data_IF_965441054060
#
_entry.id   IF_965441054060
#
_cell.length_a   1.000
_cell.length_b   1.000
_cell.length_c   1.000
_cell.angle_alpha   90.00
_cell.angle_beta   90.00
_cell.angle_gamma   90.00
#
_symmetry.space_group_name_H-M   'P 1'
#
loop_
_entity.id
_entity.type
_entity.pdbx_description
1 polymer ?
#
# COMPACT_ATOMS: atom_id res chain seq x y z
N UNK A 1 -35.46 -80.39 73.72
CA UNK A 1 -35.48 -78.96 74.45
C UNK A 1 -34.86 -78.37 73.63
N UNK A 2 -34.97 -76.93 73.05
CA UNK A 2 -34.44 -75.84 72.08
C UNK A 2 -33.00 -75.75 72.69
N UNK A 3 -32.31 -75.35 71.77
CA UNK A 3 -32.00 -73.83 71.07
C UNK A 3 -30.86 -74.20 70.08
N UNK A 4 -31.38 -73.30 68.76
CA UNK A 4 -30.05 -72.49 67.91
C UNK A 4 -28.82 -72.21 68.37
N UNK A 5 -27.93 -71.97 67.58
CA UNK A 5 -26.77 -70.84 67.32
C UNK A 5 -26.18 -71.43 66.17
N UNK A 6 -26.33 -70.08 65.44
CA UNK A 6 -25.67 -70.19 64.12
C UNK A 6 -24.02 -69.56 64.03
N UNK A 7 -23.26 -70.39 63.36
CA UNK A 7 -21.61 -70.10 62.66
C UNK A 7 -21.71 -70.77 61.23
N UNK A 8 -21.54 -69.32 60.24
CA UNK A 8 -21.69 -69.45 59.26
C UNK A 8 -20.17 -69.89 58.68
N UNK A 9 -20.15 -70.81 57.63
CA UNK A 9 -19.15 -71.40 57.21
C UNK A 9 -18.42 -71.06 55.94
N UNK A 10 -17.18 -69.77 55.84
CA UNK A 10 -16.45 -69.40 55.07
C UNK A 10 -16.23 -70.62 54.00
N UNK A 11 -16.16 -70.71 52.51
CA UNK A 11 -15.64 -72.03 51.68
C UNK A 11 -14.68 -70.93 50.78
N UNK A 12 -13.12 -71.21 50.74
CA UNK A 12 -12.40 -71.17 49.85
C UNK A 12 -12.83 -71.17 48.56
N UNK A 13 -12.93 -70.62 47.28
CA UNK A 13 -13.03 -71.28 45.90
C UNK A 13 -11.18 -70.80 45.85
N UNK A 14 -10.74 -71.61 45.18
CA UNK A 14 -9.53 -71.58 44.48
C UNK A 14 -9.92 -70.58 42.99
N UNK A 15 -9.40 -69.38 42.73
CA UNK A 15 -9.57 -68.69 41.51
C UNK A 15 -7.82 -69.07 40.65
N UNK A 16 -8.45 -69.83 39.61
CA UNK A 16 -7.31 -70.22 38.58
C UNK A 16 -6.91 -68.51 37.85
N UNK A 17 -5.37 -68.65 37.64
CA UNK A 17 -4.56 -67.41 37.15
C UNK A 17 -4.70 -67.65 35.67
N UNK A 18 -6.09 -66.36 35.36
CA UNK A 18 -6.24 -66.00 33.77
C UNK A 18 -5.47 -65.10 33.75
N UNK A 19 -4.18 -65.17 32.72
CA UNK A 19 -3.18 -64.05 31.98
C UNK A 19 -4.28 -62.65 31.62
N UNK A 20 -3.72 -62.10 31.99
CA UNK A 20 -4.49 -60.72 31.46
C UNK A 20 -3.05 -60.42 30.24
N UNK A 21 -4.24 -61.02 29.13
CA UNK A 21 -3.45 -59.64 28.11
C UNK A 21 -3.69 -58.19 28.62
N UNK A 22 -2.81 -57.74 28.02
CA UNK A 22 -3.17 -56.18 28.01
C UNK A 22 -3.64 -55.62 26.82
N UNK A 23 -4.18 -55.10 26.32
CA UNK A 23 -4.72 -54.75 25.61
C UNK A 23 -3.56 -53.36 24.96
N UNK A 24 -2.63 -53.76 24.27
CA UNK A 24 -2.09 -52.39 23.61
C UNK A 24 -3.11 -51.23 23.49
N UNK A 25 -3.05 -50.41 24.09
CA UNK A 25 -3.89 -49.48 23.82
C UNK A 25 -3.63 -48.75 22.79
N UNK A 26 -4.46 -48.91 21.69
CA UNK A 26 -4.68 -48.21 20.57
C UNK A 26 -3.90 -46.53 20.61
N UNK A 27 -2.45 -46.17 19.85
CA UNK A 27 -1.98 -45.16 19.74
C UNK A 27 -2.94 -44.70 18.85
N UNK A 28 -3.73 -43.56 19.24
CA UNK A 28 -4.63 -42.62 17.40
C UNK A 28 -2.93 -42.18 16.92
N UNK A 29 -3.02 -42.60 16.24
CA UNK A 29 -1.84 -42.16 15.27
C UNK A 29 -2.80 -40.53 14.58
N UNK A 30 -2.12 -39.77 15.31
CA UNK A 30 -2.12 -38.69 14.87
C UNK A 30 -1.46 -38.94 13.44
N UNK A 31 -2.55 -38.31 12.59
CA UNK A 31 -2.61 -38.23 11.17
C UNK A 31 -1.60 -37.72 10.79
N UNK A 32 -0.28 -37.31 10.66
CA UNK A 32 0.82 -36.33 10.43
C UNK A 32 0.68 -36.23 8.37
N UNK A 33 0.13 -35.83 8.05
CA UNK A 33 -0.29 -34.92 6.94
C UNK A 33 -0.74 -34.04 6.14
N UNK A 34 0.40 -32.99 7.27
CA UNK A 34 0.26 -31.92 7.06
C UNK A 34 0.97 -31.50 5.32
N UNK A 35 1.03 -30.99 4.39
CA UNK A 35 1.68 -30.45 3.25
C UNK A 35 2.76 -30.41 3.55
N UNK A 36 3.03 -31.17 2.19
CA UNK A 36 5.05 -31.75 2.57
C UNK A 36 5.52 -30.62 2.82
N UNK A 37 5.75 -29.45 2.42
CA UNK A 37 6.60 -28.20 2.35
C UNK A 37 5.91 -26.98 3.80
N UNK A 38 4.85 -27.91 4.57
CA UNK A 38 4.20 -27.04 5.73
C UNK A 38 4.98 -27.52 7.23
N UNK A 39 5.77 -27.43 7.87
CA UNK A 39 6.44 -27.83 9.30
C UNK A 39 5.62 -27.13 10.13
N UNK A 40 5.46 -28.55 10.96
CA UNK A 40 4.46 -28.47 12.39
C UNK A 40 4.84 -26.72 13.40
N UNK A 41 6.26 -26.03 13.05
CA UNK A 41 6.27 -25.30 13.88
C UNK A 41 6.11 -23.97 12.77
N UNK A 42 5.48 -24.07 11.23
CA UNK A 42 5.29 -23.02 10.87
C UNK A 42 4.02 -22.26 11.39
N UNK A 43 4.48 -20.94 11.60
CA UNK A 43 3.45 -19.80 12.08
C UNK A 43 2.10 -20.32 11.50
N UNK A 44 1.66 -20.33 10.28
CA UNK A 44 0.38 -20.84 10.02
C UNK A 44 -0.14 -22.24 9.67
N UNK A 45 0.86 -23.14 10.73
CA UNK A 45 0.34 -24.36 10.36
C UNK A 45 -1.09 -25.24 10.73
N UNK A 46 -1.51 -25.01 11.79
CA UNK A 46 -2.90 -24.67 12.37
C UNK A 46 -3.63 -24.33 11.59
N UNK A 47 -3.57 -23.08 11.14
CA UNK A 47 -4.98 -22.53 10.01
C UNK A 47 -4.86 -23.34 8.88
N UNK A 48 -4.19 -23.80 7.89
CA UNK A 48 -3.64 -24.37 6.92
C UNK A 48 -4.12 -26.06 7.05
N UNK A 49 -3.93 -26.34 7.86
CA UNK A 49 -4.34 -27.79 8.43
C UNK A 49 -5.97 -27.25 8.34
N UNK A 50 -6.16 -26.52 9.60
CA UNK A 50 -7.87 -26.65 9.34
C UNK A 50 -8.69 -26.28 8.29
N UNK A 51 -8.05 -25.59 7.44
CA UNK A 51 -8.47 -25.12 6.27
C UNK A 51 -8.76 -26.70 5.21
N UNK A 52 -7.00 -27.23 5.23
CA UNK A 52 -7.56 -28.47 4.27
C UNK A 52 -8.18 -29.76 5.20
N UNK A 53 -8.53 -29.82 6.90
CA UNK A 53 -9.53 -30.73 6.98
C UNK A 53 -10.70 -29.84 6.99
N UNK A 54 -11.47 -28.86 6.63
CA UNK A 54 -12.72 -28.62 6.00
C UNK A 54 -12.93 -28.44 4.81
N UNK A 55 -11.42 -28.72 3.95
CA UNK A 55 -11.38 -29.38 2.22
C UNK A 55 -11.65 -27.72 1.87
N UNK A 56 -11.40 -26.81 1.95
CA UNK A 56 -11.28 -25.18 1.92
C UNK A 56 -10.21 -25.39 0.98
N UNK A 57 -9.00 -25.68 1.48
CA UNK A 57 -7.77 -25.88 0.73
C UNK A 57 -7.52 -27.52 0.02
N UNK A 58 -6.87 -27.92 -0.82
CA UNK A 58 -6.65 -29.19 -1.77
C UNK A 58 -5.17 -28.78 -1.46
N UNK A 59 -4.16 -27.70 -1.46
CA UNK A 59 -2.65 -27.83 -2.41
C UNK A 59 -2.55 -27.70 -3.30
N UNK A 60 -1.67 -28.24 -3.96
CA UNK A 60 -0.83 -27.97 -5.02
C UNK A 60 -0.60 -29.63 -5.75
N UNK A 61 -0.57 -30.30 -7.07
CA UNK A 61 -0.57 -31.45 -7.54
C UNK A 61 0.74 -32.10 -6.75
N UNK A 62 1.88 -31.62 -6.42
CA UNK A 62 2.91 -32.05 -5.88
C UNK A 62 3.11 -32.17 -4.54
N UNK A 63 1.74 -32.05 -3.97
CA UNK A 63 2.05 -32.27 -2.26
C UNK A 63 1.91 -31.20 -1.34
N UNK A 64 2.58 -30.28 -2.12
CA UNK A 64 2.85 -28.72 -1.26
C UNK A 64 1.57 -27.38 -1.40
N UNK A 65 1.86 -26.78 -0.41
CA UNK A 65 0.83 -25.38 -0.02
C UNK A 65 1.19 -24.21 -0.69
N UNK A 66 2.78 -23.96 -0.31
CA UNK A 66 3.52 -22.86 -0.89
C UNK A 66 3.26 -22.06 0.54
N UNK A 67 3.48 -21.88 1.81
CA UNK A 67 2.80 -20.52 2.42
C UNK A 67 3.28 -19.68 2.58
N UNK A 68 4.37 -19.42 2.24
CA UNK A 68 5.05 -18.33 1.88
C UNK A 68 5.20 -17.52 0.81
N UNK A 69 4.28 -17.93 0.05
CA UNK A 69 4.35 -17.41 -1.77
C UNK A 69 3.20 -16.71 -1.64
N UNK A 70 2.81 -15.36 -1.73
CA UNK A 70 1.91 -14.60 -2.36
C UNK A 70 0.63 -14.76 -3.35
N UNK A 71 -0.55 -15.20 -2.55
CA UNK A 71 -1.78 -15.37 -3.31
C UNK A 71 -2.03 -14.70 -4.29
N UNK A 72 -2.61 -15.32 -5.77
CA UNK A 72 -3.38 -14.53 -6.58
C UNK A 72 -4.86 -14.30 -6.34
N UNK A 73 -4.87 -13.51 -7.24
CA UNK A 73 -6.58 -13.00 -6.87
C UNK A 73 -7.87 -14.29 -7.35
N UNK A 74 -7.02 -14.52 -8.48
CA UNK A 74 -8.11 -15.99 -9.21
C UNK A 74 -7.95 -17.30 -8.25
N UNK A 75 -6.85 -17.38 -7.20
CA UNK A 75 -6.71 -18.80 -6.15
C UNK A 75 -7.60 -17.65 -5.57
N UNK A 76 -7.22 -16.55 -4.82
CA UNK A 76 -7.75 -16.44 -3.65
C UNK A 76 -9.63 -16.43 -3.59
N UNK A 77 -10.37 -15.88 -4.97
CA UNK A 77 -11.28 -16.29 -5.27
C UNK A 77 -11.68 -17.39 -4.93
N UNK A 78 -11.11 -17.98 -5.51
CA UNK A 78 -11.82 -19.79 -5.81
C UNK A 78 -11.79 -19.72 -4.15
N UNK A 79 -10.71 -19.81 -3.55
CA UNK A 79 -10.92 -20.64 -1.92
C UNK A 79 -12.18 -19.61 -1.31
N UNK A 80 -12.59 -18.28 -1.41
CA UNK A 80 -13.51 -17.61 -0.88
C UNK A 80 -14.83 -18.26 -0.59
N UNK A 81 -14.83 -19.10 -2.36
CA UNK A 81 -16.21 -19.46 -2.68
C UNK A 81 -16.20 -21.39 -1.75
N UNK A 82 -15.27 -21.89 -1.78
CA UNK A 82 -14.86 -23.12 -0.98
C UNK A 82 -15.05 -22.79 0.63
N UNK A 83 -14.72 -21.38 1.32
CA UNK A 83 -15.07 -21.21 2.42
C UNK A 83 -16.44 -21.05 2.54
N UNK A 84 -17.16 -20.50 1.45
CA UNK A 84 -18.36 -20.35 1.67
C UNK A 84 -19.38 -21.10 1.67
N UNK A 85 -18.71 -22.62 0.99
CA UNK A 85 -19.52 -23.92 0.77
C UNK A 85 -20.37 -23.71 -0.29
N UNK A 86 -20.08 -22.63 -1.51
CA UNK A 86 -21.08 -22.27 -2.35
C UNK A 86 -20.40 -22.46 -3.97
N UNK A 87 -21.18 -22.56 -4.42
CA UNK A 87 -21.06 -22.59 -6.28
C UNK A 87 -20.42 -21.74 -7.45
N UNK A 88 -19.90 -21.77 -8.04
CA UNK A 88 -19.77 -20.43 -8.17
C UNK A 88 -20.96 -20.90 -9.96
N UNK A 89 -21.40 -19.67 -10.16
CA UNK A 89 -22.57 -19.52 -11.29
C UNK A 89 -21.42 -19.98 -12.27
N UNK A 90 -22.36 -20.26 -13.24
CA UNK A 90 -22.25 -20.80 -15.17
C UNK A 90 -22.47 -19.35 -15.34
N UNK A 91 -21.28 -18.24 -15.20
CA UNK A 91 -20.82 -17.10 -16.10
C UNK A 91 -19.61 -17.44 -17.10
N UNK A 92 -19.99 -16.72 -18.22
CA UNK A 92 -18.68 -16.61 -19.69
C UNK A 92 -18.43 -14.81 -19.93
N UNK A 93 -17.71 -14.57 -20.23
CA UNK A 93 -17.07 -13.24 -21.04
C UNK A 93 -17.29 -11.96 -19.68
N UNK A 94 -17.73 -12.18 -18.58
CA UNK A 94 -17.29 -11.00 -17.66
C UNK A 94 -16.20 -10.03 -17.82
N UNK A 95 -15.16 -10.39 -17.90
CA UNK A 95 -14.03 -9.78 -17.99
C UNK A 95 -13.43 -9.90 -19.46
N UNK A 96 -12.44 -9.04 -19.80
CA UNK A 96 -11.74 -9.04 -21.19
C UNK A 96 -10.17 -10.01 -20.93
N UNK A 97 -9.94 -10.48 -19.64
CA UNK A 97 -8.82 -11.42 -19.41
C UNK A 97 -9.28 -12.40 -18.75
N UNK A 98 -9.98 -12.89 -18.59
CA UNK A 98 -10.49 -13.92 -17.87
C UNK A 98 -11.10 -15.14 -19.11
N UNK A 99 -11.69 -14.69 -20.12
CA UNK A 99 -12.13 -15.44 -21.02
C UNK A 99 -11.20 -17.22 -21.33
N UNK A 100 -12.22 -17.85 -21.10
CA UNK A 100 -11.37 -19.49 -21.19
C UNK A 100 -10.36 -19.88 -20.18
N UNK A 101 -9.86 -18.90 -18.82
CA UNK A 101 -9.52 -19.15 -17.82
C UNK A 101 -9.70 -20.39 -16.77
N UNK A 102 -8.92 -21.04 -16.53
CA UNK A 102 -9.56 -22.23 -15.16
C UNK A 102 -10.50 -21.43 -14.24
N UNK A 103 -10.55 -19.89 -13.82
CA UNK A 103 -11.07 -19.34 -12.83
C UNK A 103 -11.82 -18.23 -13.77
N UNK A 104 -12.36 -18.23 -14.81
CA UNK A 104 -13.39 -17.46 -15.29
C UNK A 104 -15.01 -17.73 -14.39
N UNK A 105 -15.45 -19.01 -14.26
CA UNK A 105 -16.76 -19.42 -13.35
C UNK A 105 -16.45 -18.33 -12.19
N UNK A 106 -15.31 -17.99 -11.60
CA UNK A 106 -15.23 -17.91 -9.98
C UNK A 106 -15.10 -16.17 -10.52
N UNK A 107 -14.22 -15.96 -11.26
CA UNK A 107 -14.32 -13.90 -11.69
C UNK A 107 -15.76 -14.05 -11.88
N UNK A 108 -16.17 -14.49 -12.68
CA UNK A 108 -17.66 -14.10 -13.13
C UNK A 108 -18.94 -13.85 -12.28
N UNK A 109 -18.55 -15.07 -11.37
CA UNK A 109 -19.63 -14.87 -10.37
C UNK A 109 -19.26 -14.19 -8.78
N UNK A 110 -18.28 -13.48 -9.03
CA UNK A 110 -17.72 -12.51 -7.83
C UNK A 110 -18.41 -11.96 -8.36
N UNK A 111 -18.38 -11.36 -9.82
CA UNK A 111 -18.79 -9.69 -10.53
C UNK A 111 -20.37 -9.95 -9.73
N UNK A 112 -21.31 -10.98 -10.56
CA UNK A 112 -22.51 -10.94 -10.25
C UNK A 112 -22.64 -10.98 -8.97
N UNK A 113 -22.28 -11.26 -7.64
CA UNK A 113 -22.41 -11.33 -6.47
C UNK A 113 -22.07 -9.49 -6.31
N UNK A 114 -21.35 -9.32 -6.80
CA UNK A 114 -20.93 -7.39 -5.75
C UNK A 114 -19.82 -7.37 -5.34
N UNK A 115 -19.14 -8.54 -5.22
CA UNK A 115 -17.72 -8.96 -4.46
C UNK A 115 -16.67 -8.45 -5.22
N UNK A 116 -16.57 -8.35 -6.70
CA UNK A 116 -15.89 -7.55 -7.65
C UNK A 116 -15.85 -7.02 -8.30
N UNK A 117 -15.88 -5.91 -8.63
CA UNK A 117 -15.87 -5.06 -10.16
C UNK A 117 -15.04 -4.92 -11.01
N UNK A 118 -13.47 -5.41 -10.70
CA UNK A 118 -12.76 -5.03 -11.54
C UNK A 118 -11.89 -3.99 -11.40
N UNK A 119 -11.42 -3.76 -12.37
CA UNK A 119 -10.02 -2.50 -12.53
C UNK A 119 -10.93 -1.80 -13.34
N UNK A 120 -10.50 -0.01 -12.91
CA UNK A 120 -10.98 0.60 -14.12
C UNK A 120 -11.06 0.48 -15.47
N UNK A 121 -10.05 -0.24 -15.89
CA UNK A 121 -9.66 -0.93 -17.33
C UNK A 121 -10.72 -1.83 -17.41
N UNK A 122 -11.13 -2.57 -16.48
CA UNK A 122 -12.86 -3.53 -17.04
C UNK A 122 -12.02 -4.83 -17.14
N UNK A 123 -10.89 -4.87 -16.05
CA UNK A 123 -10.09 -6.18 -16.39
C UNK A 123 -9.67 -6.87 -14.75
N UNK A 124 -10.07 -8.13 -14.46
CA UNK A 124 -9.86 -9.15 -13.29
C UNK A 124 -8.22 -9.00 -12.75
N UNK A 125 -7.79 -8.70 -13.53
CA UNK A 125 -6.49 -9.16 -13.19
C UNK A 125 -5.71 -10.40 -12.59
N UNK A 126 -6.64 -11.70 -12.92
CA UNK A 126 -6.17 -12.50 -11.99
C UNK A 126 -4.77 -13.37 -11.59
N UNK A 127 -4.39 -13.39 -12.09
CA UNK A 127 -2.90 -14.22 -11.91
C UNK A 127 -1.85 -12.92 -11.32
N UNK A 128 -2.10 -11.46 -10.79
CA UNK A 128 -1.83 -10.45 -9.78
C UNK A 128 -1.73 -11.12 -8.65
N UNK A 129 -0.67 -11.28 -7.64
CA UNK A 129 -0.95 -11.18 -6.11
C UNK A 129 -2.22 -9.96 -5.74
N UNK A 130 -2.71 -10.94 -4.62
CA UNK A 130 -3.76 -9.90 -4.24
C UNK A 130 -3.12 -8.80 -2.95
N UNK A 131 -4.05 -8.19 -2.94
CA UNK A 131 -3.41 -7.22 -1.37
C UNK A 131 -4.28 -7.35 -0.29
N UNK A 132 -3.96 -6.83 0.44
CA UNK A 132 -4.76 -7.26 2.25
C UNK A 132 -6.05 -6.14 1.66
N UNK A 133 -6.16 -5.10 1.70
CA UNK A 133 -7.08 -4.19 1.36
C UNK A 133 -8.46 -4.79 0.05
N UNK A 134 -7.59 -5.59 -0.56
CA UNK A 134 -8.61 -6.51 -1.77
C UNK A 134 -9.29 -7.49 -0.94
N UNK A 135 -8.57 -8.42 -0.47
CA UNK A 135 -8.87 -9.62 0.33
C UNK A 135 -9.74 -9.11 1.55
N UNK A 136 -9.38 -8.20 2.15
CA UNK A 136 -10.39 -8.34 3.12
C UNK A 136 -12.19 -7.42 2.22
N UNK A 137 -12.02 -6.67 1.51
CA UNK A 137 -13.48 -6.28 0.88
C UNK A 137 -14.05 -7.48 0.25
N UNK A 138 -12.90 -8.54 -0.66
CA UNK A 138 -13.81 -9.49 -0.84
C UNK A 138 -14.79 -10.42 0.37
N UNK A 139 -13.32 -10.64 1.11
CA UNK A 139 -14.05 -11.47 2.49
C UNK A 139 -15.03 -10.58 3.44
N UNK A 140 -15.32 -9.06 3.66
CA UNK A 140 -16.44 -9.03 3.99
C UNK A 140 -17.60 -8.62 3.29
N UNK A 141 -17.38 -8.85 1.89
CA UNK A 141 -18.67 -8.72 1.40
C UNK A 141 -18.96 -10.30 1.04
N UNK A 142 -18.50 -11.11 0.74
CA UNK A 142 -18.45 -12.48 0.86
C UNK A 142 -19.16 -13.04 1.91
N UNK A 143 -18.94 -12.25 3.04
CA UNK A 143 -19.95 -12.52 4.62
C UNK A 143 -20.88 -11.75 4.79
N UNK A 144 -21.15 -10.73 3.42
CA UNK A 144 -22.64 -10.40 3.74
C UNK A 144 -22.64 -9.24 4.08
N UNK A 145 -21.11 -8.58 4.66
CA UNK A 145 -21.44 -7.46 4.50
C UNK A 145 -21.42 -5.98 3.45
N UNK A 146 -22.12 -5.25 3.43
CA UNK A 146 -22.18 -4.53 2.89
C UNK A 146 -22.43 -2.74 3.06
N UNK A 147 -20.87 -2.43 3.64
CA UNK A 147 -20.84 -1.05 4.41
C UNK A 147 -21.60 0.00 2.80
N UNK A 148 -22.27 1.41 3.70
CA UNK A 148 -21.90 2.11 3.15
C UNK A 148 -20.59 2.64 2.46
N UNK A 149 -20.87 3.25 1.43
CA UNK A 149 -19.69 3.94 0.24
C UNK A 149 -19.26 4.89 1.96
N UNK A 150 -17.45 4.75 1.75
CA UNK A 150 -16.70 5.07 2.48
C UNK A 150 -15.84 6.25 1.43
N UNK A 151 -15.57 7.19 2.11
CA UNK A 151 -14.22 8.23 1.23
C UNK A 151 -13.33 7.01 0.87
N UNK A 152 -12.46 6.24 2.16
CA UNK A 152 -11.50 4.98 1.75
C UNK A 152 -11.97 3.82 1.50
N UNK A 153 -12.21 3.37 0.00
CA UNK A 153 -13.34 1.95 -0.46
C UNK A 153 -13.29 0.83 0.68
N UNK A 154 -11.67 0.95 1.21
CA UNK A 154 -11.66 -0.82 1.85
C UNK A 154 -11.97 -0.77 3.48
N UNK A 155 -11.95 0.68 4.09
CA UNK A 155 -11.83 0.65 5.78
C UNK A 155 -13.03 0.56 6.22
N UNK A 156 -14.04 0.25 5.32
CA UNK A 156 -14.95 -0.25 5.95
C UNK A 156 -15.39 -2.03 6.07
N UNK A 157 -14.71 -2.41 5.19
CA UNK A 157 -14.25 -3.42 5.21
C UNK A 157 -12.60 -4.37 6.49
N UNK A 158 -12.11 -3.71 6.36
CA UNK A 158 -10.47 -3.97 7.26
C UNK A 158 -11.54 -4.00 8.35
N UNK A 159 -12.41 -2.73 8.73
CA UNK A 159 -12.90 -2.62 10.29
C UNK A 159 -13.39 -3.72 10.55
N UNK A 160 -14.13 -4.27 9.58
CA UNK A 160 -14.99 -6.05 10.03
C UNK A 160 -13.77 -6.96 10.31
N UNK A 161 -12.97 -7.36 9.67
CA UNK A 161 -12.10 -8.18 10.24
C UNK A 161 -11.56 -7.51 11.16
N UNK A 162 -11.47 -6.80 11.56
CA UNK A 162 -10.76 -6.53 12.67
C UNK A 162 -11.62 -6.30 13.96
N UNK A 163 -12.77 -6.26 14.00
CA UNK A 163 -13.95 -6.20 14.92
C UNK A 163 -13.93 -8.03 15.43
N UNK A 164 -13.59 -8.54 14.26
CA UNK A 164 -13.64 -10.41 14.39
C UNK A 164 -11.94 -11.01 14.74
N UNK A 165 -10.86 -10.16 14.61
CA UNK A 165 -9.71 -10.45 15.12
C UNK A 165 -9.37 -11.56 14.34
N UNK A 166 -9.33 -10.52 12.88
CA UNK A 166 -9.45 -11.67 11.52
C UNK A 166 -8.35 -11.25 11.25
N UNK A 167 -7.29 -10.41 11.30
CA UNK A 167 -6.09 -9.52 10.92
C UNK A 167 -5.10 -10.14 11.55
N UNK A 168 -4.16 -11.08 10.29
CA UNK A 168 -2.73 -11.58 11.89
C UNK A 168 -1.45 -10.37 11.56
N UNK A 169 -1.14 -10.76 12.58
CA UNK A 169 0.12 -9.87 12.86
C UNK A 169 0.72 -9.30 12.13
N UNK A 170 1.34 -10.18 10.96
CA UNK A 170 1.95 -9.62 10.15
C UNK A 170 2.11 -9.14 9.08
N UNK A 171 0.67 -8.92 9.38
CA UNK A 171 -0.34 -7.67 7.83
C UNK A 171 0.43 -6.42 8.89
N UNK A 172 1.35 -5.48 8.01
CA UNK A 172 1.66 -4.48 8.71
C UNK A 172 1.14 -3.34 7.94
N UNK A 173 0.41 -3.19 6.41
CA UNK A 173 -0.26 -2.40 5.46
C UNK A 173 -1.31 -2.71 4.59
N UNK A 174 -2.10 -1.90 4.24
CA UNK A 174 -3.43 -2.26 3.62
C UNK A 174 -3.29 -2.88 2.19
N UNK A 175 -1.66 -2.06 1.56
CA UNK A 175 -1.36 -2.57 0.20
C UNK A 175 -0.25 -4.02 0.05
N UNK A 176 0.06 -4.31 1.38
CA UNK A 176 0.82 -5.95 1.45
C UNK A 176 -0.25 -6.93 0.68
N UNK A 177 1.04 -7.39 -0.29
CA UNK A 177 0.20 -8.63 -1.08
C UNK A 177 0.32 -10.06 -0.04
N UNK A 178 -0.64 -10.41 -0.06
CA UNK A 178 -0.48 -11.38 1.39
C UNK A 178 -0.32 -12.55 0.78
N UNK A 179 0.44 -13.45 1.71
CA UNK A 179 0.61 -14.75 1.53
C UNK A 179 -0.55 -16.07 1.55
N UNK A 180 -0.15 -17.42 1.36
CA UNK A 180 -1.08 -18.33 1.03
C UNK A 180 -1.05 -18.39 2.34
N UNK A 181 -0.46 -18.34 3.30
CA UNK A 181 0.01 -18.61 4.94
C UNK A 181 -1.09 -17.59 5.43
N UNK A 182 -0.80 -16.18 5.45
CA UNK A 182 -1.73 -14.97 5.90
C UNK A 182 -3.18 -15.30 5.58
N UNK A 183 -3.20 -15.31 3.75
CA UNK A 183 -4.97 -15.90 3.43
C UNK A 183 -5.36 -17.20 4.75
N UNK A 184 -4.39 -18.37 4.74
CA UNK A 184 -5.06 -19.33 5.48
C UNK A 184 -5.73 -18.71 7.20
N UNK A 185 -4.68 -17.60 7.27
CA UNK A 185 -4.96 -17.39 9.05
C UNK A 185 -5.73 -16.30 9.23
N UNK A 186 -6.11 -15.62 8.08
CA UNK A 186 -7.39 -14.70 7.93
C UNK A 186 -8.79 -15.62 8.03
N UNK A 187 -8.73 -16.67 7.04
CA UNK A 187 -9.99 -17.71 7.07
C UNK A 187 -10.04 -18.58 8.41
N UNK A 188 -9.55 -18.91 9.15
CA UNK A 188 -9.04 -19.84 10.18
C UNK A 188 -9.99 -18.66 11.20
N UNK A 189 -9.08 -17.78 11.74
CA UNK A 189 -9.91 -16.69 12.47
C UNK A 189 -11.40 -16.13 12.18
N UNK A 190 -11.65 -16.22 11.06
CA UNK A 190 -13.22 -15.81 10.62
C UNK A 190 -14.25 -16.84 10.80
N UNK A 191 -13.68 -18.48 10.59
CA UNK A 191 -14.48 -20.15 11.08
C UNK A 191 -14.10 -19.60 12.20
N UNK A 192 -13.26 -19.73 13.20
CA UNK A 192 -13.53 -19.86 14.83
C UNK A 192 -14.47 -18.71 15.26
N UNK A 193 -14.36 -17.46 14.73
CA UNK A 193 -15.41 -16.77 15.49
C UNK A 193 -16.45 -16.69 15.35
N UNK A 194 -17.25 -17.13 14.25
CA UNK A 194 -18.81 -17.50 13.54
C UNK A 194 -18.80 -19.00 14.84
N UNK A 195 -18.10 -19.72 15.17
CA UNK A 195 -18.37 -20.87 16.07
C UNK A 195 -17.91 -20.53 17.65
N UNK A 196 -17.54 -19.20 18.35
CA UNK A 196 -16.81 -18.53 19.50
C UNK A 196 -18.06 -17.11 19.67
N UNK A 197 -19.62 -17.15 19.52
CA UNK A 197 -20.11 -16.25 20.21
C UNK A 197 -20.14 -16.42 22.05
N UNK A 198 -18.72 -15.96 22.18
CA UNK A 198 -18.45 -16.09 23.82
C UNK A 198 -17.25 -16.02 24.26
N UNK A 199 -16.15 -15.03 24.23
CA UNK A 199 -15.47 -14.77 25.65
C UNK A 199 -14.53 -14.26 24.20
N UNK A 200 -13.65 -12.78 25.70
CA UNK A 200 -12.27 -11.19 24.86
C UNK A 200 -11.63 -12.64 24.69
N UNK A 201 -10.56 -11.70 23.96
CA UNK A 201 -9.09 -10.80 24.03
C UNK A 201 -8.02 -11.77 23.72
N UNK A 202 -7.44 -11.05 22.54
CA UNK A 202 -6.19 -10.78 21.89
C UNK A 202 -5.89 -10.02 21.19
N UNK A 203 -5.88 -8.67 21.87
CA UNK A 203 -5.82 -7.35 21.22
C UNK A 203 -5.08 -6.05 21.26
N UNK A 204 -3.73 -6.50 21.68
CA UNK A 204 -2.72 -5.55 22.32
C UNK A 204 -1.84 -4.98 21.27
N UNK A 205 -1.36 -6.16 20.04
CA UNK A 205 -0.32 -5.91 19.12
C UNK A 205 -0.20 -5.14 18.02
N UNK A 206 -1.86 -5.40 17.53
CA UNK A 206 -2.41 -5.59 16.07
C UNK A 206 -2.73 -4.02 16.29
N UNK A 207 -3.99 -3.93 16.97
CA UNK A 207 -4.42 -3.12 17.21
C UNK A 207 -3.58 -1.60 17.63
N UNK A 208 -2.09 -1.57 17.83
CA UNK A 208 -1.59 -0.61 17.91
C UNK A 208 -0.98 -0.27 16.70
N UNK A 209 -0.60 -0.79 15.85
CA UNK A 209 0.04 -0.42 14.18
C UNK A 209 -1.36 0.10 13.85
N UNK A 210 -2.22 -0.32 13.61
CA UNK A 210 -3.11 0.60 12.55
C UNK A 210 -3.79 2.40 13.56
N UNK A 211 -3.94 1.82 14.86
CA UNK A 211 -3.95 2.94 15.67
C UNK A 211 -3.15 4.24 15.47
N UNK A 212 -1.39 3.17 15.69
CA UNK A 212 -0.41 4.15 15.30
C UNK A 212 -0.53 5.09 14.03
N UNK A 213 -0.87 4.70 13.29
CA UNK A 213 -0.64 5.34 11.83
C UNK A 213 -2.44 6.12 12.03
N UNK A 214 -3.62 6.08 12.31
CA UNK A 214 -4.51 7.05 12.35
C UNK A 214 -4.10 7.63 13.25
N UNK A 215 -3.54 7.84 14.17
CA UNK A 215 -3.20 8.94 15.43
C UNK A 215 -2.11 9.38 14.84
N UNK A 216 -1.36 9.35 13.84
CA UNK A 216 -0.31 9.93 12.59
C UNK A 216 -0.76 10.93 11.99
N UNK A 217 -1.56 10.22 11.15
CA UNK A 217 -2.78 10.65 9.98
C UNK A 217 -3.33 12.03 10.85
N UNK A 218 -3.76 11.79 11.50
CA UNK A 218 -4.58 12.69 12.65
C UNK A 218 -4.01 13.79 12.93
N UNK A 219 -2.44 13.69 13.35
CA UNK A 219 -1.72 14.78 14.07
C UNK A 219 -0.80 15.85 12.85
N UNK A 220 -0.89 15.03 11.56
CA UNK A 220 -0.47 15.70 10.29
C UNK A 220 -1.35 16.62 10.19
N UNK A 221 -3.02 16.35 10.03
CA UNK A 221 -3.90 17.33 9.76
C UNK A 221 -4.60 17.67 10.74
N UNK A 222 -3.78 17.91 12.08
CA UNK A 222 -4.78 18.74 12.96
C UNK A 222 -4.41 20.27 12.95
N UNK A 223 -5.33 20.58 13.04
CA UNK A 223 -5.18 22.10 13.49
C UNK A 223 -3.98 22.91 13.98
N UNK A 224 -3.42 23.74 13.64
CA UNK A 224 -2.49 24.59 14.62
C UNK A 224 -2.78 25.87 15.08
N UNK A 225 -1.96 26.51 15.25
CA UNK A 225 -2.07 28.02 15.54
C UNK A 225 -0.96 29.10 14.85
N UNK A 226 -1.86 29.65 14.12
CA UNK A 226 -1.14 29.84 12.56
C UNK A 226 -0.92 31.66 13.20
N UNK A 227 0.24 32.36 13.63
CA UNK A 227 0.82 33.32 14.41
C UNK A 227 0.51 34.85 13.52
N UNK A 228 0.24 35.63 14.11
CA UNK A 228 0.14 37.09 13.62
C UNK A 228 1.11 37.48 13.69
N UNK A 229 1.89 36.99 12.30
CA UNK A 229 3.24 37.90 11.46
C UNK A 229 3.11 39.11 11.19
N UNK A 230 4.03 40.35 11.00
CA UNK A 230 4.17 41.23 10.82
C UNK A 230 3.96 41.54 8.80
N UNK A 231 3.38 41.85 8.29
CA UNK A 231 3.44 41.70 6.99
C UNK A 231 4.72 42.47 6.01
N UNK A 232 5.07 41.75 5.25
CA UNK A 232 5.91 42.06 4.23
C UNK A 232 5.66 43.12 4.00
N UNK A 233 7.05 44.15 4.09
CA UNK A 233 7.45 45.32 3.25
C UNK A 233 7.83 45.53 1.76
N UNK A 234 7.51 45.09 1.19
CA UNK A 234 8.34 45.34 -0.10
C UNK A 234 7.97 46.45 -1.08
N UNK A 235 9.31 46.41 -1.88
CA UNK A 235 9.76 47.80 -2.38
C UNK A 235 8.66 48.25 -3.65
N UNK A 236 8.96 49.31 -4.05
CA UNK A 236 8.14 49.72 -5.14
C UNK A 236 8.51 49.36 -6.25
N UNK A 237 8.15 48.57 -7.18
CA UNK A 237 7.82 47.30 -7.98
C UNK A 237 7.92 46.00 -7.92
N UNK A 238 7.77 45.99 -6.37
CA UNK A 238 7.62 44.45 -6.06
C UNK A 238 6.26 43.77 -6.87
N UNK A 239 6.07 42.42 -7.68
CA UNK A 239 5.04 41.94 -7.69
C UNK A 239 4.10 41.90 -6.78
N UNK A 240 2.63 42.44 -7.40
CA UNK A 240 1.42 42.03 -5.81
C UNK A 240 0.31 41.58 -6.94
N UNK A 241 0.76 40.78 -7.89
CA UNK A 241 -0.33 39.55 -8.37
C UNK A 241 -0.49 38.42 -7.95
N UNK A 242 -0.87 37.39 -8.40
CA UNK A 242 -1.80 35.82 -8.28
C UNK A 242 0.18 35.32 -7.91
N UNK A 243 0.37 35.01 -6.93
CA UNK A 243 1.64 34.09 -6.38
C UNK A 243 1.08 32.85 -6.76
N UNK A 244 1.77 31.87 -7.08
CA UNK A 244 1.34 30.28 -7.14
C UNK A 244 2.86 29.99 -7.39
N UNK A 245 3.09 28.99 -6.06
CA UNK A 245 4.41 28.62 -5.66
C UNK A 245 4.20 26.94 -6.45
N UNK A 246 5.40 26.53 -7.56
CA UNK A 246 4.98 25.54 -8.34
C UNK A 246 6.08 24.53 -7.91
N UNK A 247 6.60 24.83 -6.43
CA UNK A 247 7.57 23.90 -6.20
C UNK A 247 7.59 23.48 -4.79
N UNK A 248 6.77 23.02 -4.16
CA UNK A 248 6.80 22.38 -2.58
C UNK A 248 6.93 21.31 -2.52
N UNK A 249 7.68 20.78 -1.62
CA UNK A 249 7.98 19.23 -0.87
C UNK A 249 6.74 19.69 0.48
N UNK A 250 6.19 17.99 0.30
CA UNK A 250 5.44 18.05 1.43
C UNK A 250 6.54 17.35 2.26
N UNK A 251 6.50 17.56 3.64
CA UNK A 251 7.21 16.97 4.54
C UNK A 251 6.71 15.45 4.37
N UNK A 252 7.82 14.41 4.46
CA UNK A 252 7.06 12.84 4.92
C UNK A 252 6.47 12.56 6.03
N UNK A 253 5.87 11.84 6.17
CA UNK A 253 5.00 10.87 7.28
C UNK A 253 6.27 9.91 7.42
N UNK A 254 6.80 10.07 8.77
CA UNK A 254 8.12 9.11 8.96
C UNK A 254 7.45 7.82 8.74
N UNK A 255 8.47 6.67 8.46
CA UNK A 255 8.42 5.15 8.53
C UNK A 255 9.06 4.29 9.31
N UNK A 256 7.57 4.35 10.60
CA UNK A 256 7.49 3.41 10.86
C UNK A 256 6.46 3.32 12.18
N UNK A 257 5.35 2.02 11.93
CA UNK A 257 4.55 2.22 13.37
C UNK A 257 6.14 1.40 14.57
N UNK A 258 5.56 1.68 16.07
CA UNK A 258 6.58 1.53 16.86
C UNK A 258 7.34 -0.01 16.82
N UNK A 259 8.87 -0.09 16.03
CA UNK A 259 9.33 -1.22 15.88
C UNK A 259 10.53 -0.71 15.46
N UNK A 260 11.90 -0.51 16.58
CA UNK A 260 13.06 0.12 16.67
C UNK A 260 12.98 1.75 16.71
N UNK A 261 13.27 1.99 17.53
CA UNK A 261 14.07 3.63 18.78
C UNK A 261 15.20 3.69 17.50
N UNK A 262 15.94 3.25 16.68
CA UNK A 262 17.01 3.44 15.98
C UNK A 262 17.24 4.26 14.83
N UNK A 263 15.90 5.65 15.07
CA UNK A 263 16.17 6.44 13.84
C UNK A 263 16.92 7.74 14.39
N UNK A 264 18.40 7.72 14.18
CA UNK A 264 18.85 8.46 13.90
C UNK A 264 19.55 9.45 12.96
N UNK A 265 18.07 9.92 12.37
CA UNK A 265 18.17 10.52 11.34
C UNK A 265 16.83 11.69 11.56
N UNK A 266 17.02 12.09 12.68
CA UNK A 266 15.48 12.83 13.16
C UNK A 266 16.71 14.67 13.13
N UNK A 267 17.56 14.76 12.76
CA UNK A 267 18.73 16.01 12.57
C UNK A 267 19.74 15.94 11.17
N UNK A 268 19.63 16.87 10.66
CA UNK A 268 19.99 16.97 9.22
C UNK A 268 21.62 16.92 9.56
N UNK A 269 22.79 17.12 8.33
CA UNK A 269 24.03 17.50 8.94
C UNK A 269 24.44 18.25 9.42
N UNK A 270 23.23 19.51 9.48
CA UNK A 270 23.55 20.47 10.61
C UNK A 270 22.99 20.59 11.69
N UNK A 271 23.03 19.54 12.37
CA UNK A 271 22.30 19.14 13.56
C UNK A 271 20.29 20.21 13.96
N UNK A 272 19.86 20.82 12.61
CA UNK A 272 18.50 21.44 12.28
C UNK A 272 17.52 20.27 12.46
N UNK A 273 16.40 19.72 13.38
CA UNK A 273 15.42 19.14 13.33
C UNK A 273 14.81 18.97 12.15
N UNK A 274 14.46 17.96 11.12
CA UNK A 274 14.00 18.05 9.91
C UNK A 274 12.56 17.75 10.37
N UNK A 275 11.85 18.65 9.08
CA UNK A 275 10.06 18.63 9.27
C UNK A 275 9.55 17.04 8.98
N UNK A 276 8.65 16.70 9.57
CA UNK A 276 7.98 15.58 9.98
C UNK A 276 6.58 15.93 10.23
N UNK A 277 5.88 15.45 9.18
CA UNK A 277 4.26 15.41 8.52
C UNK A 277 3.54 14.65 10.49
N UNK A 278 2.87 15.31 11.06
CA UNK A 278 2.22 14.63 12.39
C UNK A 278 3.44 14.40 13.79
N UNK A 279 4.84 14.77 13.44
CA UNK A 279 5.54 15.27 14.38
C UNK A 279 5.77 16.64 14.91
N UNK A 280 6.30 17.64 13.86
CA UNK A 280 6.51 18.89 14.32
C UNK A 280 6.12 19.81 13.07
N UNK A 281 5.27 19.25 12.19
CA UNK A 281 5.02 20.13 11.20
C UNK A 281 3.61 19.12 10.54
N UNK A 282 2.18 20.08 10.56
CA UNK A 282 1.25 19.75 10.00
C UNK A 282 0.85 20.43 9.14
N UNK A 283 -0.36 19.76 8.17
CA UNK A 283 -0.81 20.62 6.90
C UNK A 283 -1.26 22.18 7.11
N UNK A 284 -2.38 22.28 8.21
CA UNK A 284 -2.45 23.49 8.67
C UNK A 284 -1.42 24.57 8.79
N UNK A 285 -0.09 24.12 9.47
CA UNK A 285 1.16 25.14 9.84
C UNK A 285 1.35 25.30 8.03
N UNK A 286 1.45 24.50 7.27
CA UNK A 286 2.01 24.86 5.90
C UNK A 286 0.82 25.62 5.42
N UNK A 287 -0.29 25.81 5.71
CA UNK A 287 -1.50 26.68 4.97
C UNK A 287 -1.20 27.76 5.59
N UNK A 288 -0.99 27.71 6.85
CA UNK A 288 -1.05 29.01 7.41
C UNK A 288 0.52 30.06 7.05
N UNK A 289 1.89 29.44 6.30
CA UNK A 289 2.65 30.23 5.83
C UNK A 289 2.06 30.39 4.61
N UNK A 290 1.49 29.68 3.39
CA UNK A 290 1.24 29.73 2.36
C UNK A 290 0.23 30.86 2.34
N UNK A 291 -0.52 31.14 3.17
CA UNK A 291 -1.41 32.39 3.20
C UNK A 291 -0.89 34.11 3.56
N UNK A 292 0.39 33.35 4.90
CA UNK A 292 1.06 34.56 4.95
C UNK A 292 2.21 35.14 3.94
N UNK A 293 2.12 34.29 3.52
CA UNK A 293 3.05 35.04 1.81
C UNK A 293 2.33 35.37 1.01
N UNK A 294 1.06 35.01 0.94
CA UNK A 294 0.01 35.34 -0.27
C UNK A 294 -0.08 34.47 -1.33
N UNK A 295 0.53 33.46 -1.16
CA UNK A 295 0.54 31.98 -2.56
C UNK A 295 -0.83 31.58 -2.23
N UNK A 296 -1.20 32.08 -3.56
CA UNK A 296 -2.81 31.55 -3.67
C UNK A 296 -2.88 29.80 -3.54
N UNK A 297 -1.56 29.15 -3.94
CA UNK A 297 -1.76 27.49 -4.72
C UNK A 297 -0.55 27.22 -4.96
N UNK A 298 -0.23 25.86 -4.58
CA UNK A 298 1.32 25.52 -4.75
C UNK A 298 0.84 24.19 -5.39
N UNK A 299 2.11 23.81 -5.69
CA UNK A 299 2.24 22.38 -6.57
C UNK A 299 3.01 21.62 -5.37
N UNK A 300 1.83 20.71 -4.82
CA UNK A 300 2.63 19.95 -4.21
C UNK A 300 3.06 18.45 -4.05
N UNK A 301 4.42 18.51 -3.42
CA UNK A 301 5.03 17.33 -3.98
C UNK A 301 4.52 16.15 -3.05
N UNK A 302 3.62 14.99 -2.53
CA UNK A 302 3.41 14.29 -1.59
C UNK A 302 4.28 12.93 -1.67
N UNK A 303 5.37 12.40 -0.95
CA UNK A 303 5.91 11.56 -1.10
C UNK A 303 4.86 10.03 -0.55
N UNK A 304 4.69 9.32 -1.32
CA UNK A 304 4.02 8.11 -1.50
C UNK A 304 5.00 7.01 -2.22
N UNK A 305 5.83 6.27 -0.94
CA UNK A 305 6.86 5.00 -1.21
C UNK A 305 5.55 3.72 -1.24
N UNK A 306 6.51 3.07 -2.02
CA UNK A 306 5.92 1.58 -2.03
C UNK A 306 5.00 0.73 -0.72
N UNK A 307 6.22 1.21 0.15
CA UNK A 307 5.85 0.16 1.33
C UNK A 307 4.99 0.69 2.60
N UNK A 308 4.40 1.91 2.40
CA UNK A 308 3.32 2.66 3.27
C UNK A 308 2.47 3.70 2.35
N UNK A 309 2.37 3.21 1.40
CA UNK A 309 1.32 4.04 0.08
C UNK A 309 0.25 4.49 0.26
N UNK A 310 -0.47 3.32 0.83
CA UNK A 310 -1.96 3.77 1.22
C UNK A 310 -2.44 4.82 1.81
N UNK A 311 -1.42 4.68 3.14
CA UNK A 311 -1.57 5.66 4.67
C UNK A 311 -1.47 7.30 4.20
N UNK A 312 0.09 7.00 2.90
CA UNK A 312 0.12 8.29 2.66
C UNK A 312 -0.83 9.06 1.26
N UNK A 313 -1.29 7.51 0.73
CA UNK A 313 -2.44 8.69 -0.33
C UNK A 313 -3.31 9.03 0.31
N UNK A 314 -3.98 8.14 1.88
CA UNK A 314 -4.96 9.07 3.07
C UNK A 314 -4.58 10.15 3.03
N UNK A 315 -3.31 10.38 3.35
CA UNK A 315 -3.04 11.89 3.96
C UNK A 315 -3.37 13.01 2.86
N UNK A 316 -2.67 12.62 1.29
CA UNK A 316 -3.39 13.53 0.38
C UNK A 316 -4.71 13.60 0.33
N UNK A 317 -5.48 12.31 0.14
CA UNK A 317 -6.91 13.04 -0.32
C UNK A 317 -7.57 13.44 0.69
N UNK A 318 -7.21 13.78 2.19
CA UNK A 318 -7.79 14.42 3.19
C UNK A 318 -7.35 15.74 3.27
N UNK A 319 -5.68 15.41 2.68
CA UNK A 319 -5.39 17.14 2.57
C UNK A 319 -5.93 18.29 1.65
N UNK A 320 -6.63 17.62 0.57
CA UNK A 320 -7.05 17.95 -0.24
C UNK A 320 -8.97 18.36 -0.41
N UNK A 321 -9.48 17.35 0.30
CA UNK A 321 -10.89 17.61 1.07
C UNK A 321 -10.69 18.91 2.19
N UNK A 322 -9.71 18.91 2.96
CA UNK A 322 -9.74 20.36 3.86
C UNK A 322 -9.04 21.36 3.39
N UNK A 323 -8.54 21.71 2.03
CA UNK A 323 -7.34 22.86 1.34
C UNK A 323 -7.92 22.11 -0.01
N UNK A 324 -8.46 22.05 -0.46
CA UNK A 324 -8.57 21.89 -2.02
C UNK A 324 -7.97 23.25 -2.91
N UNK A 325 -8.07 24.34 -2.56
CA UNK A 325 -8.01 26.11 -3.10
C UNK A 325 -6.99 25.81 -2.95
N UNK A 326 -6.22 25.78 -1.63
CA UNK A 326 -4.41 25.84 -1.89
C UNK A 326 -3.68 24.55 -2.37
N UNK A 327 -3.88 23.47 -2.26
CA UNK A 327 -2.74 22.44 -3.05
C UNK A 327 -3.50 22.09 -4.26
N UNK A 328 -2.11 21.63 -5.56
CA UNK A 328 -2.16 20.74 -6.77
C UNK A 328 -1.23 19.16 -6.32
N UNK A 329 -2.13 18.48 -6.19
CA UNK A 329 -1.15 17.48 -5.33
C UNK A 329 -0.38 16.62 -7.06
N UNK A 330 0.76 16.72 -6.65
CA UNK A 330 1.75 15.54 -7.24
C UNK A 330 2.26 14.72 -6.44
N UNK A 331 2.14 13.19 -7.14
CA UNK A 331 2.52 12.24 -6.65
C UNK A 331 4.07 12.24 -7.15
N UNK A 332 5.04 12.48 -5.55
CA UNK A 332 6.46 11.89 -5.25
C UNK A 332 6.75 10.70 -5.14
N UNK A 333 7.05 9.49 -6.14
CA UNK A 333 6.83 8.27 -5.77
C UNK A 333 8.86 7.73 -5.79
N UNK A 334 9.67 8.10 -4.85
CA UNK A 334 10.80 7.36 -5.20
C UNK A 334 10.47 5.58 -4.77
N UNK A 335 11.38 4.68 -5.64
CA UNK A 335 11.66 3.52 -5.36
C UNK A 335 13.28 3.12 -4.77
N UNK A 336 13.30 2.99 -3.11
CA UNK A 336 14.03 2.90 -2.49
C UNK A 336 15.69 3.45 -3.17
N UNK A 337 15.01 5.32 -4.19
CA UNK A 337 16.18 5.46 -4.56
C UNK A 337 17.53 6.14 -4.46
N UNK A 338 17.80 5.98 -3.04
CA UNK A 338 18.95 5.88 -2.34
C UNK A 338 20.08 4.13 -2.45
N UNK A 339 19.56 3.41 -3.20
CA UNK A 339 20.29 2.12 -3.17
C UNK A 339 20.42 2.10 -4.86
N UNK A 340 21.68 1.29 -4.86
CA UNK A 340 22.11 0.67 -6.11
C UNK A 340 21.47 -0.22 -7.27
N UNK A 341 20.01 -0.32 -6.89
CA UNK A 341 18.94 -1.28 -7.20
C UNK A 341 17.67 -0.47 -7.60
N UNK A 342 17.93 0.75 -6.60
CA UNK A 342 16.16 2.06 -6.43
C UNK A 342 16.30 2.68 -7.73
N UNK A 343 15.53 3.33 -8.13
CA UNK A 343 14.83 4.19 -8.63
C UNK A 343 14.26 4.87 -8.26
N UNK A 344 14.30 6.70 -8.91
CA UNK A 344 13.23 7.71 -8.40
C UNK A 344 12.21 7.84 -8.98
N UNK A 345 11.37 6.56 -8.91
CA UNK A 345 10.68 6.41 -9.42
C UNK A 345 9.76 5.36 -9.32
N UNK A 346 8.39 4.62 -8.85
CA UNK A 346 7.97 3.85 -8.72
C UNK A 346 7.96 2.82 -10.32
N UNK A 347 7.36 1.87 -10.34
CA UNK A 347 7.28 1.02 -12.08
C UNK A 347 5.41 1.38 -12.40
N UNK A 348 5.61 1.63 -13.83
CA UNK A 348 4.22 1.87 -14.15
C UNK A 348 3.02 1.09 -13.47
N UNK A 349 2.83 -0.47 -13.38
CA UNK A 349 2.32 -0.69 -12.60
C UNK A 349 2.17 -0.28 -11.45
N UNK A 350 2.28 -0.02 -10.56
CA UNK A 350 2.52 0.33 -9.35
C UNK A 350 1.53 1.77 -9.25
N UNK A 351 1.93 2.76 -9.91
CA UNK A 351 1.74 4.10 -10.60
C UNK A 351 -0.01 3.79 -11.01
N UNK A 352 -0.46 3.12 -11.66
CA UNK A 352 -1.39 2.93 -12.14
C UNK A 352 -2.31 2.05 -11.43
N UNK A 353 -1.53 1.16 -10.37
CA UNK A 353 -2.50 0.73 -9.01
C UNK A 353 -2.92 2.22 -7.89
N UNK A 354 -2.10 3.21 -7.87
CA UNK A 354 -2.26 3.91 -7.12
C UNK A 354 -3.31 5.19 -7.93
N UNK A 355 -3.36 5.23 -8.82
CA UNK A 355 -4.26 6.49 -9.77
C UNK A 355 -5.07 5.74 -10.43
N UNK A 356 -5.68 4.34 -10.76
CA UNK A 356 -6.96 3.79 -10.31
C UNK A 356 -7.51 3.80 -9.00
N UNK A 357 -7.17 3.72 -7.85
CA UNK A 357 -7.50 3.75 -6.98
C UNK A 357 -8.15 4.93 -6.54
N UNK A 358 -7.79 5.84 -6.81
CA UNK A 358 -7.57 7.26 -6.76
C UNK A 358 -8.20 8.42 -7.89
N UNK A 359 -9.23 8.18 -8.75
CA UNK A 359 -8.92 8.65 -9.79
C UNK A 359 -9.47 10.00 -9.66
N UNK A 360 -8.32 10.83 -10.43
CA UNK A 360 -8.40 12.39 -10.46
C UNK A 360 -7.68 13.01 -9.22
N UNK A 361 -7.36 11.97 -8.24
CA UNK A 361 -7.02 13.22 -6.97
C UNK A 361 -5.65 13.69 -7.32
N UNK A 362 -4.56 12.97 -7.72
CA UNK A 362 -3.12 13.52 -8.46
C UNK A 362 -3.27 14.38 -9.77
N UNK A 363 -2.81 15.63 -9.42
CA UNK A 363 -2.35 16.54 -11.33
C UNK A 363 -1.23 16.59 -11.95
N UNK A 364 -0.04 15.94 -10.90
CA UNK A 364 0.94 15.79 -11.70
C UNK A 364 1.31 14.61 -10.79
N UNK A 365 2.83 14.10 -12.10
CA UNK A 365 3.83 13.06 -11.65
C UNK A 365 4.98 13.39 -11.02
N UNK A 366 5.64 12.91 -10.36
CA UNK A 366 6.96 13.76 -9.71
C UNK A 366 6.86 14.30 -8.77
N UNK A 367 7.79 15.57 -8.26
CA UNK A 367 9.27 15.54 -9.10
C UNK A 367 10.27 13.99 -9.17
N UNK A 368 10.08 13.59 -9.79
CA UNK A 368 11.44 12.87 -9.93
C UNK A 368 12.65 13.45 -9.92
N UNK A 369 13.97 13.01 -9.05
CA UNK A 369 14.78 13.55 -9.03
C UNK A 369 16.15 12.10 -10.40
N UNK A 370 16.23 12.56 -11.45
CA UNK A 370 16.82 11.64 -12.31
C UNK A 370 18.40 11.67 -12.27
N UNK A 371 18.97 12.66 -11.42
CA UNK A 371 20.47 12.66 -11.21
C UNK A 371 21.10 10.98 -10.23
N UNK A 372 22.18 10.90 -10.46
CA UNK A 372 22.88 9.79 -9.66
C UNK A 372 22.97 10.11 -8.10
N UNK A 373 22.59 8.84 -7.58
CA UNK A 373 22.57 9.41 -5.71
C UNK A 373 23.98 9.10 -4.93
N UNK A 374 24.10 9.45 -4.09
CA UNK A 374 25.77 8.97 -3.42
C UNK A 374 25.57 7.75 -2.76
N UNK A 375 24.31 7.21 -2.40
CA UNK A 375 23.89 5.80 -2.00
C UNK A 375 23.93 5.03 -2.62
N UNK A 376 24.22 5.41 -4.12
CA UNK A 376 25.18 3.94 -5.40
C UNK A 376 23.87 3.98 -6.54
N UNK A 377 22.60 4.79 -6.68
CA UNK A 377 21.55 3.87 -7.28
C UNK A 377 22.24 5.14 -8.99
N UNK A 378 21.80 4.82 -10.04
CA UNK A 378 22.64 5.27 -10.94
C UNK A 378 21.41 6.43 -11.43
N UNK A 379 22.15 7.22 -12.65
CA UNK A 379 21.17 8.12 -13.08
C UNK A 379 20.01 7.69 -13.95
N UNK A 380 18.82 8.32 -14.07
CA UNK A 380 17.98 7.97 -14.83
C UNK A 380 17.23 8.36 -16.04
N UNK A 381 17.94 8.49 -17.27
CA UNK A 381 17.55 9.30 -18.52
C UNK A 381 16.05 9.54 -18.64
N UNK A 382 15.75 10.85 -19.10
CA UNK A 382 14.18 10.83 -19.35
C UNK A 382 13.27 9.60 -20.58
N UNK A 383 14.00 9.28 -21.29
CA UNK A 383 13.70 8.26 -22.22
C UNK A 383 14.48 6.85 -21.89
N UNK A 384 14.81 6.62 -20.50
CA UNK A 384 15.33 5.22 -19.80
C UNK A 384 13.65 4.64 -20.56
N UNK A 385 13.72 3.04 -20.58
CA UNK A 385 12.58 1.98 -20.33
C UNK A 385 11.53 2.36 -19.26
N UNK A 386 12.21 2.65 -17.65
CA UNK A 386 11.14 2.60 -16.91
C UNK A 386 10.22 3.96 -17.04
N UNK A 387 10.89 5.24 -17.72
CA UNK A 387 9.73 6.10 -17.65
C UNK A 387 8.77 5.73 -18.68
N UNK A 388 9.84 5.42 -20.13
CA UNK A 388 9.03 5.08 -21.10
C UNK A 388 7.64 4.20 -20.64
N UNK A 389 7.48 3.36 -19.65
CA UNK A 389 6.56 2.51 -19.85
C UNK A 389 5.56 3.20 -18.71
N UNK A 390 5.88 4.35 -17.91
CA UNK A 390 4.87 5.29 -16.86
C UNK A 390 4.24 6.09 -18.12
N UNK A 391 4.74 6.64 -18.94
CA UNK A 391 4.00 7.81 -19.94
C UNK A 391 2.63 7.72 -20.56
N UNK A 392 2.57 6.51 -20.82
CA UNK A 392 1.40 5.80 -21.23
C UNK A 392 0.33 6.05 -19.77
N UNK A 393 0.80 5.79 -18.64
CA UNK A 393 0.00 5.73 -17.34
C UNK A 393 -0.80 7.34 -16.95
N UNK A 394 0.58 7.90 -17.68
CA UNK A 394 0.61 9.67 -17.32
C UNK A 394 -0.44 10.42 -18.03
N UNK A 395 -0.30 10.20 -19.25
CA UNK A 395 -1.76 9.72 -20.57
C UNK A 395 -2.97 9.77 -20.09
N UNK A 396 -3.11 8.35 -19.67
CA UNK A 396 -4.77 7.83 -19.41
C UNK A 396 -5.03 8.72 -18.26
N UNK A 397 -4.13 9.41 -17.29
CA UNK A 397 -4.86 9.82 -15.99
C UNK A 397 -4.59 11.18 -16.32
N UNK A 398 -3.86 11.98 -17.20
CA UNK A 398 -4.01 13.38 -17.96
C UNK A 398 -3.34 14.25 -16.87
N UNK A 399 -1.96 13.66 -16.51
CA UNK A 399 -0.81 14.06 -15.28
C UNK A 399 -0.38 14.89 -15.81
N UNK A 400 0.58 15.83 -15.48
CA UNK A 400 1.51 16.49 -15.79
C UNK A 400 3.12 16.38 -15.19
N UNK A 401 3.86 15.85 -16.04
CA UNK A 401 5.11 15.26 -15.55
C UNK A 401 6.05 16.59 -14.84
N UNK A 402 6.62 16.60 -13.45
CA UNK A 402 7.66 17.17 -13.11
C UNK A 402 8.88 16.45 -12.64
N UNK A 403 10.28 17.08 -14.01
CA UNK A 403 11.15 16.37 -13.39
C UNK A 403 12.75 17.46 -12.82
N UNK A 404 13.41 16.82 -11.83
CA UNK A 404 14.80 17.23 -11.88
C UNK A 404 15.73 16.55 -12.40
N UNK A 405 16.09 16.79 -13.62
CA UNK A 405 17.01 16.25 -14.92
C UNK A 405 18.49 16.67 -14.35
N UNK A 406 19.00 15.15 -15.17
CA UNK A 406 20.71 15.23 -14.26
C UNK A 406 21.76 15.79 -15.55
N UNK A 407 22.51 15.69 -15.17
CA UNK A 407 23.61 15.85 -15.96
C UNK A 407 23.93 15.74 -17.43
N UNK A 408 23.89 15.69 -18.43
CA UNK A 408 23.83 15.26 -19.81
C UNK A 408 22.55 14.64 -20.11
N UNK A 409 21.29 15.06 -19.56
CA UNK A 409 19.83 14.56 -19.82
C UNK A 409 19.33 15.34 -21.02
N UNK A 410 19.71 16.58 -21.32
CA UNK A 410 19.34 17.09 -22.74
C UNK A 410 18.77 16.17 -23.71
N UNK A 411 19.46 15.78 -24.55
CA UNK A 411 19.19 15.04 -25.83
C UNK A 411 17.89 14.08 -25.84
N UNK A 412 18.21 13.02 -24.25
CA UNK A 412 17.13 12.44 -24.02
C UNK A 412 15.79 12.82 -23.48
N UNK A 413 15.91 14.40 -22.69
CA UNK A 413 15.27 14.57 -22.48
C UNK A 413 14.48 15.46 -24.03
N UNK A 414 14.82 16.29 -24.58
CA UNK A 414 14.36 16.35 -26.48
C UNK A 414 13.55 15.23 -26.70
N UNK A 415 14.04 14.29 -26.46
CA UNK A 415 13.28 13.00 -27.20
C UNK A 415 12.20 12.55 -26.44
N UNK A 416 12.19 12.50 -25.33
CA UNK A 416 11.10 12.53 -24.19
C UNK A 416 10.16 13.12 -24.88
N UNK A 417 10.04 14.85 -24.70
CA UNK A 417 9.07 15.49 -25.06
C UNK A 417 8.49 15.74 -26.77
N UNK A 418 9.97 15.34 -27.58
CA UNK A 418 9.66 14.74 -28.77
C UNK A 418 8.20 13.55 -29.03
N UNK A 419 8.53 12.98 -28.06
CA UNK A 419 7.83 11.34 -28.69
C UNK A 419 6.74 11.79 -27.28
N UNK A 420 6.20 12.86 -26.63
CA UNK A 420 4.97 12.68 -26.36
C UNK A 420 4.68 14.57 -25.83
N UNK A 421 4.30 14.85 -26.96
CA UNK A 421 3.75 15.95 -27.32
C UNK A 421 2.28 16.23 -26.61
N UNK A 422 1.63 15.17 -26.44
CA UNK A 422 0.61 15.39 -25.86
C UNK A 422 0.82 15.54 -23.91
N UNK A 423 1.77 15.12 -23.30
CA UNK A 423 2.05 14.98 -22.10
C UNK A 423 2.86 17.13 -21.68
N UNK A 424 2.08 17.27 -20.90
CA UNK A 424 3.05 18.30 -20.33
C UNK A 424 3.93 18.32 -19.20
N UNK A 425 5.18 18.89 -19.37
CA UNK A 425 6.29 18.34 -18.87
C UNK A 425 7.19 19.70 -17.84
N UNK A 426 7.03 19.94 -17.10
CA UNK A 426 7.59 20.54 -16.40
C UNK A 426 9.10 20.36 -15.50
N UNK A 427 10.65 20.90 -16.20
CA UNK A 427 11.93 20.93 -15.39
C UNK A 427 12.11 21.75 -14.92
N UNK A 428 13.09 21.15 -13.32
CA UNK A 428 13.67 22.49 -13.24
C UNK A 428 15.31 21.87 -12.61
N UNK A 429 15.90 22.51 -11.92
CA UNK A 429 17.42 22.79 -11.74
C UNK A 429 18.21 22.99 -12.75
N UNK A 430 19.59 23.17 -12.03
CA UNK A 430 20.51 23.51 -12.89
C UNK A 430 21.51 22.72 -13.56
N UNK A 431 21.96 21.43 -13.57
CA UNK A 431 22.30 20.37 -13.88
C UNK A 431 22.56 19.79 -15.23
N UNK A 432 21.45 20.05 -15.83
CA UNK A 432 20.83 20.11 -17.06
C UNK A 432 21.97 20.58 -17.89
N UNK A 433 22.16 22.19 -17.41
CA UNK A 433 23.58 22.83 -18.16
C UNK A 433 24.76 22.90 -17.42
N UNK A 434 25.73 22.45 -18.32
CA UNK A 434 27.36 22.83 -17.24
C UNK A 434 27.20 24.46 -17.19
N UNK A 435 27.70 24.56 -15.99
CA UNK A 435 28.47 26.02 -15.70
C UNK A 435 29.83 26.34 -16.36
N UNK A 436 29.46 27.26 -17.46
CA UNK A 436 30.72 27.69 -18.06
C UNK A 436 30.81 28.95 -17.83
N UNK A 437 32.32 29.29 -16.92
CA UNK A 437 33.18 30.42 -16.10
C UNK A 437 32.15 30.82 -15.16
N UNK A 438 31.35 29.81 -14.78
CA UNK A 438 30.43 30.18 -13.46
C UNK A 438 29.06 31.11 -13.64
N UNK A 439 28.66 30.78 -15.09
CA UNK A 439 27.27 31.60 -15.54
C UNK A 439 26.81 30.46 -15.73
N UNK A 440 25.65 30.21 -15.97
CA UNK A 440 25.03 29.46 -16.32
C UNK A 440 24.47 29.79 -17.51
N UNK A 441 24.15 28.45 -18.71
CA UNK A 441 23.81 29.30 -19.76
C UNK A 441 21.80 28.92 -20.00
N UNK A 442 21.65 30.14 -20.31
CA UNK A 442 19.88 30.18 -19.78
C UNK A 442 19.42 30.38 -21.79
N UNK A 443 20.79 29.87 -22.40
CA UNK A 443 19.91 30.37 -24.23
C UNK A 443 20.01 28.53 -24.32
N UNK A 444 20.37 27.70 -23.78
CA UNK A 444 19.69 26.27 -24.04
C UNK A 444 18.16 26.10 -23.27
N UNK A 445 18.31 26.16 -22.08
CA UNK A 445 16.64 26.16 -21.84
C UNK A 445 15.84 27.01 -22.69
N UNK A 446 15.90 28.13 -23.10
CA UNK A 446 15.29 28.74 -24.54
C UNK A 446 15.07 28.35 -25.63
N UNK A 447 16.18 27.76 -25.96
CA UNK A 447 16.25 26.35 -27.10
C UNK A 447 15.51 25.50 -26.87
N UNK A 448 15.18 24.65 -26.01
CA UNK A 448 14.21 23.79 -25.33
C UNK A 448 13.12 24.37 -25.46
N UNK A 449 12.63 25.29 -24.62
CA UNK A 449 11.30 25.62 -24.76
C UNK A 449 10.12 26.22 -26.05
N UNK A 450 11.56 26.74 -27.00
CA UNK A 450 11.38 27.04 -28.15
C UNK A 450 10.88 26.35 -29.49
N UNK A 451 11.04 24.91 -28.82
CA UNK A 451 11.32 24.18 -29.74
C UNK A 451 10.15 22.53 -29.35
N UNK A 452 9.67 23.04 -28.30
CA UNK A 452 8.94 21.80 -27.06
C UNK A 452 7.93 22.79 -26.54
N UNK A 453 6.56 22.80 -27.10
CA UNK A 453 5.60 23.56 -26.48
C UNK A 453 4.80 23.34 -25.06
N UNK A 454 5.42 21.96 -24.94
CA UNK A 454 4.82 21.06 -24.34
C UNK A 454 5.47 20.98 -22.67
N UNK A 455 7.08 21.46 -22.97
CA UNK A 455 7.84 22.11 -21.87
C UNK A 455 7.99 23.46 -21.30
N UNK A 456 7.74 23.39 -19.86
CA UNK A 456 7.49 24.39 -18.95
C UNK A 456 9.49 24.24 -17.81
N UNK A 457 9.83 25.56 -17.92
CA UNK A 457 10.70 25.36 -16.72
C UNK A 457 10.70 26.27 -15.44
N UNK A 458 10.77 25.45 -14.64
CA UNK A 458 10.58 25.88 -13.58
C UNK A 458 12.26 27.04 -12.94
N UNK A 459 12.14 27.81 -12.23
CA UNK A 459 12.91 28.39 -10.84
C UNK A 459 12.72 28.15 -10.14
N UNK A 460 13.67 27.55 -8.97
CA UNK A 460 13.22 26.93 -8.00
C UNK A 460 14.63 27.69 -6.78
N UNK A 461 15.68 27.24 -7.63
CA UNK A 461 17.25 26.71 -6.76
C UNK A 461 18.06 28.13 -7.55
N UNK A 462 17.75 28.71 -8.16
CA UNK A 462 19.07 29.78 -8.41
C UNK A 462 19.35 30.90 -7.71
N UNK A 463 17.99 31.56 -7.50
CA UNK A 463 18.19 32.80 -6.61
C UNK A 463 17.14 33.23 -5.75
N UNK A 464 16.71 32.44 -4.88
CA UNK A 464 15.37 32.71 -3.53
C UNK A 464 13.91 33.44 -4.34
N UNK A 465 13.91 33.30 -5.36
CA UNK A 465 12.47 34.20 -5.71
C UNK A 465 12.18 32.57 -6.91
N UNK A 466 10.91 32.20 -6.50
CA UNK A 466 10.10 31.69 -7.66
C UNK A 466 9.21 32.23 -9.13
N UNK A 467 9.67 31.50 -10.13
CA UNK A 467 8.91 32.11 -11.50
C UNK A 467 8.99 30.81 -12.37
N UNK A 468 7.72 30.78 -12.48
CA UNK A 468 7.40 29.44 -13.81
C UNK A 468 7.73 30.33 -14.97
N UNK A 469 8.86 30.06 -16.15
CA UNK A 469 8.94 30.60 -17.13
C UNK A 469 8.55 29.38 -18.56
N UNK A 470 7.70 30.07 -19.54
CA UNK A 470 7.20 29.10 -20.87
C UNK A 470 8.14 29.72 -21.79
#
# INVERSE_FOLDING_TARGET
MNKKILAGAITVVFLTAGSFSFSKAATEEKNTSSFIDVSEDHPYADAILFLKEEQIVSGYPDSTFRPDISINRAEFTKIIFEMMSSDPAQGEGCFPDVQKKWYEKYACSTQERGWIQGYPDGTFKGQRPISFAEAATIIAKAFGHQPEPNIVWYKPFTDELEKRNAVPPTISEMGQKITRGEMAEILYRLKKVDEKETTESSNSREKSTQDFWNQRIEAALAPSECPVVAEPQYGAGYYTGRLIDTHFHIPHVPDSAPRDESEGDMENEENNMQPLLGINATISNIVCTLRHEKTEKVFAFFPVFENIDWQLLEVVEKTMEQYPKEFVPFIMAPDNDNDKNGFPTVSADVLSEWLDEHPSLFKGYGESGLYARKGGAPDLPPDSERLLNIYPVVREHNLTVYFHLGEGHQDSFERALSANPDINFIWHGDQLIPYENGIQNLSKIDDILSKHPNAYYGIDELYGDVWLLR
#
